data_IF_235704148839
#
_entry.id   IF_235704148839
#
_cell.length_a   1.000
_cell.length_b   1.000
_cell.length_c   1.000
_cell.angle_alpha   90.00
_cell.angle_beta   90.00
_cell.angle_gamma   90.00
#
_symmetry.space_group_name_H-M   'P 1'
#
loop_
_entity.id
_entity.type
_entity.pdbx_description
1 polymer ?
#
# COMPACT_ATOMS: atom_id res chain seq x y z
N UNK A 1 21.34 -13.47 -45.81
CA UNK A 1 21.52 -13.72 -44.45
C UNK A 1 20.83 -11.59 -44.00
N UNK A 2 19.80 -11.22 -43.78
CA UNK A 2 19.59 -9.94 -44.06
C UNK A 2 19.69 -9.14 -42.69
N UNK A 3 20.42 -7.92 -42.00
CA UNK A 3 21.21 -7.53 -41.02
C UNK A 3 19.88 -7.72 -39.90
N UNK A 4 19.81 -8.61 -38.72
CA UNK A 4 18.72 -8.37 -37.95
C UNK A 4 18.84 -7.64 -36.93
N UNK A 5 20.13 -6.95 -36.82
CA UNK A 5 20.52 -5.69 -35.88
C UNK A 5 20.43 -4.48 -36.12
N UNK A 6 19.58 -4.08 -37.48
CA UNK A 6 19.79 -2.77 -37.51
C UNK A 6 17.96 -2.08 -37.19
N UNK A 7 17.94 -1.10 -36.57
CA UNK A 7 16.55 -0.94 -36.02
C UNK A 7 15.45 0.16 -36.70
N UNK A 8 16.87 0.91 -37.28
CA UNK A 8 16.74 2.28 -38.10
C UNK A 8 17.88 3.02 -38.63
N UNK A 9 17.56 3.91 -38.91
CA UNK A 9 18.50 4.83 -39.82
C UNK A 9 18.86 6.82 -38.58
N UNK A 10 19.99 6.84 -38.73
CA UNK A 10 19.48 8.25 -38.23
C UNK A 10 20.42 9.51 -39.40
N UNK A 11 19.59 10.49 -39.46
CA UNK A 11 19.85 11.24 -40.62
C UNK A 11 20.45 12.66 -40.14
N UNK A 12 20.76 12.21 -38.82
CA UNK A 12 21.58 13.70 -38.48
C UNK A 12 22.88 14.05 -39.03
N UNK A 13 22.78 15.01 -39.58
CA UNK A 13 24.62 15.77 -40.03
C UNK A 13 25.87 14.84 -38.95
N UNK A 14 25.65 15.20 -37.78
CA UNK A 14 26.76 15.20 -36.66
C UNK A 14 27.05 13.56 -36.58
N UNK A 15 26.25 12.54 -37.24
CA UNK A 15 25.96 11.40 -36.19
C UNK A 15 25.50 10.37 -37.43
N UNK A 16 25.61 10.72 -38.83
CA UNK A 16 24.61 10.29 -39.45
C UNK A 16 25.11 8.43 -39.78
N UNK A 17 24.00 7.56 -39.98
CA UNK A 17 24.55 6.07 -40.16
C UNK A 17 23.36 4.98 -38.97
N UNK A 18 23.26 3.96 -39.84
CA UNK A 18 22.59 3.02 -38.91
C UNK A 18 22.66 3.04 -37.52
N UNK A 19 21.46 2.53 -37.00
CA UNK A 19 21.37 2.45 -35.92
C UNK A 19 21.30 0.97 -35.21
N UNK A 20 21.84 1.21 -34.42
CA UNK A 20 21.61 -0.98 -33.47
C UNK A 20 21.13 -0.15 -31.99
N UNK A 21 20.68 -1.49 -31.21
CA UNK A 21 20.40 -1.29 -29.64
C UNK A 21 21.28 -0.36 -28.86
N UNK A 22 22.34 -0.66 -29.05
CA UNK A 22 23.27 -0.19 -28.35
C UNK A 22 23.54 1.41 -28.60
N UNK A 23 23.49 1.94 -30.12
CA UNK A 23 23.63 3.10 -30.52
C UNK A 23 22.66 3.86 -30.16
N UNK A 24 20.91 3.48 -29.94
CA UNK A 24 19.99 4.23 -29.52
C UNK A 24 19.91 4.54 -28.11
N UNK A 25 20.26 3.35 -27.47
CA UNK A 25 20.24 3.52 -25.92
C UNK A 25 21.78 4.49 -26.07
N UNK A 26 23.32 4.64 -26.06
CA UNK A 26 24.04 5.93 -25.80
C UNK A 26 23.51 7.06 -25.98
N UNK A 27 22.85 7.57 -27.37
CA UNK A 27 22.45 8.65 -27.64
C UNK A 27 21.20 9.09 -27.06
N UNK A 28 20.61 8.33 -26.59
CA UNK A 28 19.19 8.29 -25.78
C UNK A 28 18.06 8.78 -26.64
N UNK A 29 18.35 8.33 -28.29
CA UNK A 29 17.40 8.72 -29.19
C UNK A 29 15.90 8.76 -28.61
N UNK A 30 15.22 7.87 -28.29
CA UNK A 30 14.06 7.43 -28.07
C UNK A 30 13.56 8.24 -26.92
N UNK A 31 14.25 8.52 -25.84
CA UNK A 31 13.90 9.68 -24.76
C UNK A 31 13.69 11.44 -25.05
N UNK A 32 14.84 11.43 -26.29
CA UNK A 32 14.84 12.59 -26.65
C UNK A 32 14.20 13.21 -28.15
N UNK A 33 13.18 11.89 -28.04
CA UNK A 33 12.32 11.96 -29.55
C UNK A 33 12.97 12.08 -30.69
N UNK A 34 14.21 12.08 -30.91
CA UNK A 34 14.98 12.28 -31.70
C UNK A 34 14.11 12.50 -32.95
N UNK A 35 13.96 13.59 -34.12
CA UNK A 35 13.53 14.07 -35.09
C UNK A 35 14.30 13.67 -36.47
N UNK A 36 15.75 13.05 -36.66
CA UNK A 36 16.01 12.52 -37.43
C UNK A 36 16.51 11.10 -37.60
N UNK A 37 15.29 10.44 -36.94
CA UNK A 37 15.47 8.78 -36.51
C UNK A 37 14.32 8.44 -37.06
N UNK A 38 14.83 7.68 -38.67
CA UNK A 38 13.86 6.76 -39.19
C UNK A 38 13.98 5.24 -38.55
N UNK A 39 13.08 4.86 -38.18
CA UNK A 39 12.57 3.65 -37.60
C UNK A 39 12.20 2.69 -38.46
N UNK A 40 12.76 1.57 -38.73
CA UNK A 40 12.58 0.44 -39.47
C UNK A 40 10.62 -0.53 -38.79
N UNK A 41 9.82 0.01 -39.29
CA UNK A 41 9.07 -0.76 -38.55
C UNK A 41 8.54 -1.76 -38.63
N UNK A 42 9.19 -2.56 -39.59
CA UNK A 42 8.96 -3.91 -39.48
C UNK A 42 9.68 -4.52 -38.57
N UNK A 43 10.55 -3.95 -38.18
CA UNK A 43 11.78 -4.98 -37.04
C UNK A 43 10.94 -4.70 -35.68
N UNK A 44 10.76 -6.23 -35.13
CA UNK A 44 10.36 -6.69 -33.55
C UNK A 44 10.28 -5.68 -32.36
N UNK A 45 11.98 -4.73 -32.40
CA UNK A 45 12.09 -4.22 -31.41
C UNK A 45 11.37 -3.12 -31.33
N UNK A 46 10.53 -2.71 -31.90
CA UNK A 46 9.41 -1.14 -32.18
C UNK A 46 8.21 -1.21 -31.31
N UNK A 47 7.50 -2.90 -31.70
CA UNK A 47 6.44 -3.51 -30.96
C UNK A 47 7.12 -3.84 -29.82
N UNK A 48 7.84 -4.67 -28.91
CA UNK A 48 8.84 -4.33 -27.52
C UNK A 48 8.77 -3.65 -26.74
N UNK A 49 9.30 -2.08 -27.78
CA UNK A 49 9.43 -1.35 -26.96
C UNK A 49 8.21 -0.80 -26.57
N UNK A 50 7.03 -0.27 -27.12
CA UNK A 50 5.59 0.08 -27.45
C UNK A 50 5.08 -1.03 -26.26
N UNK A 51 5.10 -2.29 -26.33
CA UNK A 51 4.57 -3.59 -25.16
C UNK A 51 5.01 -2.95 -23.89
N UNK A 52 6.40 -2.53 -23.68
CA UNK A 52 7.19 -2.23 -22.44
C UNK A 52 6.58 -1.07 -22.08
N UNK A 53 6.67 -0.30 -22.93
CA UNK A 53 5.55 1.75 -22.25
C UNK A 53 4.23 1.15 -21.73
N UNK A 54 3.35 0.68 -22.20
CA UNK A 54 2.17 0.07 -21.96
C UNK A 54 2.34 -0.22 -21.05
N UNK A 55 3.07 -1.80 -20.46
CA UNK A 55 2.92 -2.79 -19.48
C UNK A 55 3.60 -1.76 -18.33
N UNK A 56 4.35 -0.85 -18.47
CA UNK A 56 4.78 0.15 -17.19
C UNK A 56 4.39 0.82 -16.88
N UNK A 57 3.18 1.53 -18.21
CA UNK A 57 2.09 2.66 -17.54
C UNK A 57 0.90 1.87 -16.45
N UNK A 58 0.56 0.35 -17.32
CA UNK A 58 -0.21 -0.73 -16.38
C UNK A 58 -0.25 -0.67 -15.07
N UNK A 59 1.16 -0.66 -15.02
CA UNK A 59 1.99 -1.42 -13.25
C UNK A 59 1.77 -0.17 -12.56
N UNK A 60 1.83 0.89 -12.91
CA UNK A 60 1.84 2.16 -12.63
C UNK A 60 0.95 2.76 -12.21
N UNK A 61 -0.67 2.58 -12.39
CA UNK A 61 -1.65 2.86 -12.62
C UNK A 61 -2.24 1.86 -10.98
N UNK A 62 -2.09 0.41 -11.68
CA UNK A 62 -2.27 -0.59 -10.63
C UNK A 62 -1.85 -0.14 -9.40
N UNK A 63 -0.29 0.15 -9.28
CA UNK A 63 0.12 0.39 -8.02
C UNK A 63 -0.28 2.12 -7.44
N UNK A 64 -0.75 2.82 -8.49
CA UNK A 64 -1.63 4.05 -7.53
C UNK A 64 -3.23 3.94 -7.02
N UNK A 65 -3.44 2.83 -7.69
CA UNK A 65 -5.20 2.42 -7.36
C UNK A 65 -5.11 1.80 -6.06
N UNK A 66 -3.71 0.31 -6.02
CA UNK A 66 -3.74 -0.19 -4.86
C UNK A 66 -3.49 0.96 -3.67
N UNK A 67 -2.04 1.73 -3.71
CA UNK A 67 -2.23 2.69 -2.85
C UNK A 67 -3.08 4.05 -2.42
N UNK A 68 -4.07 4.35 -3.07
CA UNK A 68 -5.48 5.02 -2.83
C UNK A 68 -6.32 4.10 -2.52
N UNK A 69 -6.44 2.72 -2.39
CA UNK A 69 -7.09 1.93 -1.79
C UNK A 69 -6.79 1.91 -0.35
N UNK A 70 -5.32 1.41 0.20
CA UNK A 70 -4.83 1.61 1.16
C UNK A 70 -5.09 2.69 1.87
N UNK A 71 -4.45 3.59 1.51
CA UNK A 71 -4.58 5.07 2.30
C UNK A 71 -6.31 4.98 2.76
N UNK A 72 -7.54 5.08 1.39
CA UNK A 72 -8.39 5.15 1.99
C UNK A 72 -8.90 4.36 2.78
N UNK A 73 -8.79 3.06 3.35
CA UNK A 73 -9.22 1.63 4.30
C UNK A 73 -8.04 2.06 5.40
N UNK A 74 -6.86 2.59 5.77
CA UNK A 74 -6.10 3.74 6.81
C UNK A 74 -7.14 4.68 7.01
N UNK A 75 -7.52 5.94 6.07
CA UNK A 75 -8.34 6.42 6.51
C UNK A 75 -10.16 5.83 7.43
N UNK A 76 -10.53 5.18 7.36
CA UNK A 76 -11.88 4.83 7.71
C UNK A 76 -11.21 3.80 8.75
N UNK A 77 -10.25 3.57 9.00
CA UNK A 77 -9.87 2.43 10.29
C UNK A 77 -9.41 3.55 11.31
N UNK A 78 -8.67 4.58 11.00
CA UNK A 78 -8.74 5.69 12.04
C UNK A 78 -9.85 6.42 12.32
N UNK A 79 -10.74 6.56 11.56
CA UNK A 79 -12.29 6.75 12.28
C UNK A 79 -12.77 6.23 12.58
N UNK A 80 -12.83 4.71 12.28
CA UNK A 80 -13.33 3.68 13.63
C UNK A 80 -12.72 3.71 15.11
N UNK A 81 -11.67 4.18 14.90
CA UNK A 81 -10.34 4.15 16.52
C UNK A 81 -11.25 5.40 17.07
N UNK A 82 -11.07 6.44 15.96
CA UNK A 82 -12.09 7.51 17.03
C UNK A 82 -13.06 6.94 17.63
N UNK A 83 -14.23 6.47 17.03
CA UNK A 83 -15.34 6.00 17.53
C UNK A 83 -15.33 4.48 18.56
N UNK A 84 -14.59 4.01 18.19
CA UNK A 84 -14.07 2.96 19.31
C UNK A 84 -13.93 3.95 20.35
N UNK A 85 -12.97 4.65 20.94
CA UNK A 85 -12.51 5.49 22.02
C UNK A 85 -13.57 6.31 22.87
N UNK A 86 -14.12 7.25 21.94
CA UNK A 86 -15.47 7.94 22.33
C UNK A 86 -16.66 7.28 23.17
N UNK A 87 -16.41 5.44 22.10
CA UNK A 87 -17.31 4.31 22.56
C UNK A 87 -17.27 4.31 24.59
N UNK A 88 -15.82 3.80 24.59
CA UNK A 88 -15.04 3.04 25.57
C UNK A 88 -14.84 4.20 26.52
N UNK A 89 -14.94 5.64 26.13
CA UNK A 89 -15.03 6.54 26.92
C UNK A 89 -16.61 7.07 27.58
N UNK A 90 -17.64 6.50 27.09
CA UNK A 90 -19.07 6.93 27.30
C UNK A 90 -19.40 5.58 27.79
N UNK A 91 -18.66 5.12 28.33
CA UNK A 91 -18.92 3.57 28.96
C UNK A 91 -17.94 3.45 30.16
N UNK A 92 -16.74 4.92 30.59
CA UNK A 92 -16.34 4.36 31.31
C UNK A 92 -15.58 3.29 31.56
N UNK A 93 -14.52 3.02 30.29
CA UNK A 93 -14.13 1.74 30.35
C UNK A 93 -12.53 2.75 30.23
N UNK A 94 -11.20 1.70 31.27
CA UNK A 94 -10.13 2.63 31.77
C UNK A 94 -9.08 2.25 30.07
N UNK A 95 -9.62 2.03 29.14
CA UNK A 95 -8.80 1.59 28.00
C UNK A 95 -8.39 2.66 27.17
N UNK A 96 -7.18 2.40 26.22
CA UNK A 96 -7.09 3.01 25.24
C UNK A 96 -7.13 1.88 24.25
N UNK A 97 -7.96 2.55 22.89
CA UNK A 97 -7.92 1.57 21.74
C UNK A 97 -6.71 2.48 21.04
N UNK A 98 -5.67 1.26 20.49
CA UNK A 98 -4.79 1.51 20.13
C UNK A 98 -4.62 1.06 18.17
N UNK A 99 -5.96 0.34 17.79
CA UNK A 99 -5.71 0.35 16.43
C UNK A 99 -6.51 -0.82 16.37
N UNK A 100 -7.28 -0.06 14.88
CA UNK A 100 -8.61 -1.48 14.73
C UNK A 100 -7.86 -1.70 13.09
N UNK A 101 -8.31 -3.45 13.17
CA UNK A 101 -7.82 -3.56 12.26
C UNK A 101 -8.46 -4.48 11.21
N UNK A 102 -8.58 -5.28 10.19
CA UNK A 102 -9.41 -6.48 9.86
C UNK A 102 -8.56 -7.45 10.09
N UNK A 103 -9.14 -8.46 10.76
CA UNK A 103 -8.60 -9.81 11.01
C UNK A 103 -8.32 -10.76 10.62
N UNK A 104 -6.33 -10.82 10.19
CA UNK A 104 -5.61 -11.51 9.20
C UNK A 104 -5.90 -12.67 8.56
N UNK A 105 -6.58 -13.16 9.79
CA UNK A 105 -6.76 -14.69 9.33
C UNK A 105 -8.03 -14.90 9.02
N UNK A 106 -8.89 -14.26 8.78
CA UNK A 106 -10.60 -14.11 8.04
C UNK A 106 -10.19 -13.85 6.74
N UNK A 107 -10.47 -14.72 6.12
CA UNK A 107 -11.35 -13.90 4.48
C UNK A 107 -12.41 -13.18 4.70
N UNK A 108 -12.98 -12.79 5.54
CA UNK A 108 -14.19 -12.34 5.73
C UNK A 108 -13.35 -10.71 6.06
N UNK A 109 -14.06 -10.14 5.14
CA UNK A 109 -13.42 -8.61 5.08
C UNK A 109 -14.44 -7.59 6.01
N UNK A 110 -15.54 -8.37 6.96
CA UNK A 110 -16.80 -7.71 7.59
C UNK A 110 -15.88 -8.01 9.22
N UNK A 111 -14.67 -8.50 9.55
CA UNK A 111 -14.31 -9.27 11.17
C UNK A 111 -12.83 -8.46 11.25
N UNK A 112 -13.10 -7.60 12.35
CA UNK A 112 -12.28 -6.94 12.98
C UNK A 112 -11.75 -7.18 13.85
N UNK A 113 -10.04 -6.44 14.55
CA UNK A 113 -9.94 -6.66 15.74
C UNK A 113 -9.57 -5.18 16.43
N UNK A 114 -9.81 -5.02 17.45
CA UNK A 114 -9.77 -3.65 18.41
C UNK A 114 -8.69 -4.13 18.95
N UNK A 115 -7.40 -3.35 18.55
CA UNK A 115 -6.47 -3.23 19.47
C UNK A 115 -6.77 -2.49 21.10
N UNK A 116 -6.44 -3.03 22.13
CA UNK A 116 -6.36 -1.93 23.36
C UNK A 116 -5.50 -1.97 24.82
N UNK A 117 -5.15 -1.30 24.96
CA UNK A 117 -4.40 -1.03 26.53
C UNK A 117 -5.15 -0.92 27.64
N UNK A 118 -4.79 -1.90 28.66
CA UNK A 118 -5.30 -1.21 29.71
C UNK A 118 -4.39 -1.66 31.17
N UNK A 119 -4.38 -0.51 32.32
CA UNK A 119 -3.64 -1.43 33.46
C UNK A 119 -3.71 -2.43 33.96
N UNK A 120 -4.25 -3.54 33.21
CA UNK A 120 -4.10 -5.16 33.93
C UNK A 120 -3.52 -5.57 33.42
N UNK A 121 -2.76 -6.52 34.30
CA UNK A 121 -1.60 -7.47 33.97
C UNK A 121 -2.28 -8.90 33.26
N UNK A 122 -3.47 -9.04 32.64
CA UNK A 122 -4.01 -10.05 32.42
C UNK A 122 -4.96 -10.30 31.04
N UNK A 123 -5.61 -10.88 29.77
CA UNK A 123 -5.79 -10.67 29.29
C UNK A 123 -7.31 -10.42 29.92
N UNK A 124 -7.83 -9.36 29.47
CA UNK A 124 -9.48 -8.54 30.37
C UNK A 124 -10.37 -8.18 29.38
N UNK A 125 -10.09 -8.63 28.05
CA UNK A 125 -10.96 -8.24 27.30
C UNK A 125 -12.71 -8.60 27.32
N UNK A 126 -13.12 -9.30 28.16
CA UNK A 126 -14.47 -9.62 28.31
C UNK A 126 -15.12 -8.80 29.45
N UNK A 127 -14.04 -7.56 30.17
CA UNK A 127 -14.53 -6.60 30.40
C UNK A 127 -15.17 -5.51 29.49
N UNK A 128 -14.51 -5.78 28.62
CA UNK A 128 -15.46 -4.68 27.37
C UNK A 128 -15.98 -5.05 26.50
N UNK A 129 -16.47 -6.30 26.47
CA UNK A 129 -17.39 -7.35 25.50
C UNK A 129 -18.36 -5.92 24.94
N UNK A 130 -19.09 -4.95 26.05
CA UNK A 130 -19.87 -4.50 25.11
C UNK A 130 -19.75 -3.13 24.17
N UNK A 131 -18.60 -2.66 24.19
CA UNK A 131 -17.70 -2.16 23.57
C UNK A 131 -17.59 -2.85 21.79
N UNK A 132 -17.68 -4.01 22.22
CA UNK A 132 -17.49 -4.69 20.46
C UNK A 132 -18.95 -4.56 20.23
N UNK A 133 -19.85 -4.87 20.77
CA UNK A 133 -21.37 -5.42 20.62
C UNK A 133 -21.67 -3.93 20.19
N UNK A 134 -21.07 -2.46 21.01
CA UNK A 134 -21.66 -1.35 20.41
C UNK A 134 -21.27 -1.22 19.29
N UNK A 135 -20.15 -1.06 19.00
CA UNK A 135 -19.24 -1.15 17.42
C UNK A 135 -20.10 -1.73 16.56
N UNK A 136 -20.15 -3.05 16.37
CA UNK A 136 -21.20 -3.62 15.61
C UNK A 136 -22.70 -3.11 15.43
N UNK A 137 -23.15 -3.03 16.27
CA UNK A 137 -24.30 -1.93 16.19
C UNK A 137 -24.56 -0.64 15.19
N UNK A 138 -23.65 -0.26 15.58
CA UNK A 138 -23.10 0.94 14.82
C UNK A 138 -22.53 1.08 13.54
N UNK A 139 -21.56 0.22 13.48
CA UNK A 139 -20.62 0.58 12.04
C UNK A 139 -21.09 -0.97 11.22
N UNK A 140 -21.61 -1.71 11.86
CA UNK A 140 -21.16 -3.09 11.19
C UNK A 140 -20.02 -3.57 10.81
N UNK A 141 -20.12 -5.31 11.15
CA UNK A 141 -19.45 -6.20 11.25
C UNK A 141 -19.46 -7.19 12.73
N UNK A 142 -17.92 -7.83 12.64
CA UNK A 142 -17.71 -8.39 14.02
C UNK A 142 -16.45 -7.84 14.15
N UNK A 143 -16.49 -7.72 15.99
CA UNK A 143 -15.06 -6.91 16.33
C UNK A 143 -14.78 -8.60 17.55
N UNK A 144 -13.47 -8.36 17.41
CA UNK A 144 -12.99 -9.10 18.77
C UNK A 144 -12.00 -7.75 19.60
N UNK A 145 -11.57 -8.25 20.55
CA UNK A 145 -11.06 -7.22 21.59
C UNK A 145 -9.48 -8.06 21.67
N UNK A 146 -8.62 -7.11 21.72
CA UNK A 146 -7.30 -7.61 21.57
C UNK A 146 -6.29 -6.75 22.78
N UNK A 147 -5.97 -6.98 23.69
CA UNK A 147 -5.11 -6.89 25.23
C UNK A 147 -3.94 -6.42 24.38
N UNK A 148 -3.06 -5.59 23.73
CA UNK A 148 -1.95 -5.60 23.11
C UNK A 148 -0.84 -5.92 24.11
N UNK A 149 0.10 -7.04 23.56
CA UNK A 149 1.82 -7.33 24.40
C UNK A 149 2.73 -6.52 23.75
N UNK A 150 3.68 -6.28 24.49
CA UNK A 150 4.86 -5.92 24.61
C UNK A 150 5.82 -6.81 24.01
N UNK A 151 6.86 -6.95 23.50
CA UNK A 151 7.72 -7.85 22.74
C UNK A 151 8.04 -8.56 24.05
N UNK A 152 8.02 -8.36 24.99
CA UNK A 152 8.33 -9.82 26.16
C UNK A 152 7.23 -10.37 26.62
N UNK A 153 6.13 -10.47 25.86
CA UNK A 153 4.94 -11.05 26.22
C UNK A 153 3.85 -10.52 27.46
N UNK A 154 4.77 -9.66 28.20
CA UNK A 154 3.94 -8.55 29.24
C UNK A 154 2.44 -8.37 28.50
N UNK A 155 1.57 -7.83 29.05
CA UNK A 155 0.05 -7.01 28.68
C UNK A 155 0.98 -5.90 28.67
N UNK A 156 0.48 -4.36 27.95
CA UNK A 156 0.79 -3.14 27.96
C UNK A 156 -0.04 -2.40 28.35
N UNK A 157 0.95 -1.93 29.20
CA UNK A 157 -0.36 -0.41 30.51
C UNK A 157 -0.29 0.26 29.64
N UNK A 158 -1.34 0.97 30.05
CA UNK A 158 -1.85 2.49 29.64
C UNK A 158 -0.31 3.45 29.63
N UNK A 159 0.43 3.46 30.73
CA UNK A 159 1.81 4.08 30.83
C UNK A 159 2.73 3.49 29.62
N UNK A 160 2.59 2.07 29.55
CA UNK A 160 3.69 1.60 28.29
C UNK A 160 3.13 2.32 26.71
N UNK A 161 2.34 2.80 26.73
CA UNK A 161 1.29 3.17 25.29
C UNK A 161 1.66 4.48 26.06
N UNK A 162 1.96 5.17 26.60
CA UNK A 162 2.45 6.91 26.52
C UNK A 162 3.64 6.77 26.85
N UNK A 163 4.18 6.45 27.17
CA UNK A 163 5.37 6.73 26.83
C UNK A 163 6.39 6.60 25.66
N UNK A 164 5.57 5.59 24.95
CA UNK A 164 5.78 5.13 23.41
C UNK A 164 5.76 6.52 22.63
N UNK A 165 4.91 7.01 22.85
CA UNK A 165 4.26 7.97 21.92
C UNK A 165 4.68 9.52 22.08
N UNK A 166 5.41 9.73 23.26
CA UNK A 166 6.17 11.07 23.59
C UNK A 166 7.81 11.11 23.26
N UNK A 167 8.37 9.53 22.55
CA UNK A 167 9.66 9.11 21.61
C UNK A 167 9.51 9.32 20.56
#
# INVERSE_FOLDING_TARGET
MKDTKLLGYCHCQLHEGYLTAAILCEHDCIKKQCHHLEKYASHPYWAYLEWKKKEKAKHRTTMKEIRSKLINTDIEMEKLVVAAQRLADGMDYPIIITRIAHKATSDKDYEFVINYVSDDLFDDWHLYFDLAISLAKCYGGKYTLRHLKLPNGKYASINDWNNRRKN
#
